data_IF_011136251044
#
_entry.id   IF_011136251044
#
_cell.length_a   1.000
_cell.length_b   1.000
_cell.length_c   1.000
_cell.angle_alpha   90.00
_cell.angle_beta   90.00
_cell.angle_gamma   90.00
#
_symmetry.space_group_name_H-M   'P 1'
#
loop_
_entity.id
_entity.type
_entity.pdbx_description
1 polymer ?
#
# COMPACT_ATOMS: atom_id res chain seq x y z
N UNK A 1 5.37 35.72 -15.59
CA UNK A 1 4.35 34.90 -16.24
C UNK A 1 4.65 33.73 -15.33
N UNK A 2 3.10 33.38 -14.63
CA UNK A 2 2.70 32.41 -13.77
C UNK A 2 2.22 31.08 -14.59
N UNK A 3 2.66 30.25 -14.00
CA UNK A 3 2.44 28.38 -14.66
C UNK A 3 0.88 28.12 -14.30
N UNK A 4 -0.20 27.75 -14.97
CA UNK A 4 -1.80 27.06 -15.51
C UNK A 4 -1.30 25.76 -14.53
N UNK A 5 -1.89 25.76 -13.19
CA UNK A 5 -2.03 24.64 -12.74
C UNK A 5 -3.56 23.98 -13.31
N UNK A 6 -2.99 23.03 -14.12
CA UNK A 6 -4.14 22.26 -14.74
C UNK A 6 -5.33 21.04 -13.56
N UNK A 7 -5.66 21.39 -13.22
CA UNK A 7 -6.62 20.61 -12.31
C UNK A 7 -7.30 19.80 -13.11
N UNK A 8 -7.29 18.63 -13.77
CA UNK A 8 -8.65 17.34 -13.56
C UNK A 8 -9.35 17.24 -12.41
N UNK A 9 -10.68 18.03 -13.15
CA UNK A 9 -11.71 17.28 -11.44
C UNK A 9 -12.47 17.01 -12.82
N UNK A 10 -13.27 15.65 -12.71
CA UNK A 10 -14.33 14.63 -12.94
C UNK A 10 -15.26 14.55 -11.69
N UNK A 11 -16.12 15.27 -11.54
CA UNK A 11 -17.19 14.09 -10.99
C UNK A 11 -18.08 15.35 -11.49
N UNK A 12 -19.06 14.56 -12.35
CA UNK A 12 -20.63 16.06 -12.51
C UNK A 12 -21.62 14.38 -12.61
N UNK A 13 -22.64 14.71 -11.57
CA UNK A 13 -23.46 14.50 -11.67
C UNK A 13 -24.50 15.40 -10.98
N UNK A 14 -25.56 15.70 -11.38
CA UNK A 14 -26.41 16.41 -11.42
C UNK A 14 -27.89 15.75 -11.59
N UNK A 15 -28.65 15.41 -10.28
CA UNK A 15 -30.29 15.62 -10.54
C UNK A 15 -30.93 16.75 -9.69
N UNK A 16 -32.01 17.26 -10.80
CA UNK A 16 -33.05 18.16 -10.21
C UNK A 16 -33.94 17.76 -9.72
N UNK A 17 -34.67 18.12 -8.53
CA UNK A 17 -36.19 17.86 -8.68
C UNK A 17 -37.30 18.65 -8.41
N UNK A 18 -38.23 18.14 -8.08
CA UNK A 18 -39.53 17.32 -9.77
C UNK A 18 -40.52 18.55 -9.95
N UNK A 19 -40.81 17.93 -10.83
CA UNK A 19 -42.58 18.01 -11.58
C UNK A 19 -43.06 17.42 -11.20
N UNK A 20 -44.94 17.19 -10.97
CA UNK A 20 -45.32 16.10 -9.92
C UNK A 20 -45.91 15.35 -11.68
N UNK A 21 -45.81 14.08 -11.34
CA UNK A 21 -46.70 13.05 -11.79
C UNK A 21 -46.21 11.20 -12.12
N UNK A 22 -47.36 11.17 -11.54
CA UNK A 22 -47.38 9.54 -11.16
C UNK A 22 -46.14 8.55 -10.98
N UNK A 23 -46.37 7.58 -10.10
CA UNK A 23 -45.82 6.57 -9.72
C UNK A 23 -44.29 6.03 -10.34
N UNK A 24 -43.15 6.18 -9.79
CA UNK A 24 -41.53 5.71 -9.71
C UNK A 24 -41.72 4.57 -8.30
N UNK A 25 -41.73 3.75 -8.54
CA UNK A 25 -41.42 3.07 -7.43
C UNK A 25 -39.89 3.39 -6.64
N UNK A 26 -40.24 3.26 -5.32
CA UNK A 26 -39.14 3.83 -4.54
C UNK A 26 -37.91 3.00 -4.77
N UNK A 27 -36.78 3.92 -5.67
CA UNK A 27 -35.80 3.75 -6.13
C UNK A 27 -35.09 2.59 -5.31
N UNK A 28 -34.72 1.34 -5.28
CA UNK A 28 -34.01 0.25 -4.26
C UNK A 28 -32.91 1.36 -3.39
N UNK A 29 -32.63 1.53 -2.75
CA UNK A 29 -31.41 2.01 -1.89
C UNK A 29 -30.73 1.95 -2.66
N UNK A 30 -30.09 3.12 -3.50
CA UNK A 30 -29.31 3.20 -5.12
C UNK A 30 -28.01 3.90 -3.53
N UNK A 31 -27.47 2.47 -3.58
CA UNK A 31 -25.80 2.76 -2.84
C UNK A 31 -25.14 4.06 -2.89
N UNK A 32 -25.32 4.94 -2.12
CA UNK A 32 -24.34 6.21 -2.10
C UNK A 32 -23.19 5.95 -2.17
N UNK A 33 -22.42 6.75 -3.30
CA UNK A 33 -20.87 6.56 -2.81
C UNK A 33 -20.42 8.10 -1.96
N UNK A 34 -20.12 7.83 -0.60
CA UNK A 34 -19.67 9.10 0.32
C UNK A 34 -18.22 8.83 0.41
N UNK A 35 -17.89 10.43 0.32
CA UNK A 35 -16.28 10.26 1.04
C UNK A 35 -16.21 10.45 2.05
N UNK A 36 -15.95 9.65 2.88
CA UNK A 36 -15.34 9.41 4.27
C UNK A 36 -14.36 10.09 4.82
N UNK A 37 -13.39 10.46 4.25
CA UNK A 37 -12.41 11.24 4.10
C UNK A 37 -11.31 11.63 3.54
N UNK A 38 -10.78 12.41 3.59
CA UNK A 38 -9.51 12.42 2.57
C UNK A 38 -8.30 12.99 3.51
N UNK A 39 -7.21 13.11 3.00
CA UNK A 39 -5.65 13.14 3.72
C UNK A 39 -4.62 13.30 3.00
N UNK A 40 -4.03 13.92 3.85
CA UNK A 40 -2.43 13.88 3.30
C UNK A 40 -1.08 13.54 4.78
N UNK A 41 -0.17 13.14 4.06
CA UNK A 41 0.74 13.15 5.11
C UNK A 41 1.17 14.42 5.56
N UNK A 42 1.70 15.13 6.72
CA UNK A 42 1.80 16.02 6.94
C UNK A 42 3.01 16.64 6.22
N UNK A 43 3.46 17.73 5.77
CA UNK A 43 4.13 18.19 5.33
C UNK A 43 3.80 18.91 3.86
N UNK A 44 4.76 19.88 3.43
CA UNK A 44 4.06 20.41 2.07
C UNK A 44 4.70 19.66 0.79
N UNK A 45 4.45 19.41 -0.36
CA UNK A 45 4.55 19.25 -1.67
C UNK A 45 4.74 17.80 -1.69
N UNK A 46 4.20 17.14 -0.53
CA UNK A 46 3.90 15.25 -0.19
C UNK A 46 2.93 14.70 -1.48
N UNK A 47 3.34 13.66 -2.15
CA UNK A 47 2.46 13.30 -3.06
C UNK A 47 1.90 12.31 -1.92
N UNK A 48 0.94 11.45 -1.41
CA UNK A 48 0.66 10.77 -0.34
C UNK A 48 -0.17 9.49 -1.08
N UNK A 49 0.26 8.26 -1.02
CA UNK A 49 -0.09 6.91 -2.12
C UNK A 49 -0.30 6.09 -0.77
N UNK A 50 -1.76 5.95 0.05
CA UNK A 50 -2.46 4.86 0.82
C UNK A 50 -2.05 3.35 0.06
N UNK A 51 -1.89 2.34 0.88
CA UNK A 51 -2.09 1.09 0.12
C UNK A 51 -3.05 -0.10 0.67
N UNK A 52 -3.03 0.10 2.26
CA UNK A 52 -3.56 -0.75 2.98
C UNK A 52 -4.69 -0.64 3.96
N UNK A 53 -5.89 -1.05 4.26
CA UNK A 53 -6.60 -0.19 5.62
C UNK A 53 -6.84 -1.94 6.37
N UNK A 54 -6.16 -1.82 7.72
CA UNK A 54 -6.72 -3.16 8.60
C UNK A 54 -8.17 -2.30 8.83
N UNK A 55 -9.02 -3.66 9.91
CA UNK A 55 -10.14 -3.78 10.48
C UNK A 55 -10.27 -2.42 11.66
N UNK A 56 -9.07 -1.86 12.17
CA UNK A 56 -9.14 -0.92 13.01
C UNK A 56 -9.45 0.47 12.47
N UNK A 57 -9.17 0.44 11.10
CA UNK A 57 -8.86 1.86 10.40
C UNK A 57 -7.68 2.60 10.39
N UNK A 58 -6.64 1.47 10.65
CA UNK A 58 -5.55 2.09 10.71
C UNK A 58 -5.13 1.78 9.28
N UNK A 59 -4.31 2.83 8.63
CA UNK A 59 -3.98 2.40 7.29
C UNK A 59 -2.49 2.56 6.91
N UNK A 60 -1.76 1.86 6.20
CA UNK A 60 -0.36 1.92 6.51
C UNK A 60 0.02 2.51 4.86
N UNK A 61 0.34 3.15 3.93
CA UNK A 61 1.08 3.67 2.60
C UNK A 61 2.37 3.99 2.50
N UNK A 62 2.59 4.94 1.67
CA UNK A 62 4.06 5.56 1.03
C UNK A 62 3.59 7.05 1.14
N UNK A 63 4.36 8.34 1.03
CA UNK A 63 4.73 9.70 1.12
C UNK A 63 6.09 9.52 0.07
N UNK A 64 6.00 10.41 -1.04
CA UNK A 64 6.38 10.91 -1.58
C UNK A 64 7.45 12.74 -1.21
N UNK A 65 8.11 12.97 -0.60
CA UNK A 65 8.74 14.34 -0.63
C UNK A 65 8.76 15.33 -1.52
N UNK A 66 9.21 15.96 -1.31
CA UNK A 66 9.46 17.36 -2.35
C UNK A 66 10.66 17.13 -2.85
N UNK A 67 11.75 15.99 -2.77
CA UNK A 67 12.78 15.89 -3.08
C UNK A 67 12.97 14.27 -3.66
N UNK A 68 11.70 14.01 -3.77
CA UNK A 68 11.32 12.67 -4.64
C UNK A 68 11.65 11.47 -3.54
N UNK A 69 12.07 11.80 -2.09
CA UNK A 69 12.23 10.43 -1.74
C UNK A 69 10.85 9.82 -0.90
N UNK A 70 11.14 8.96 -1.44
CA UNK A 70 9.94 7.50 -0.68
C UNK A 70 9.80 7.47 0.52
N UNK A 71 9.04 7.38 1.92
CA UNK A 71 8.78 6.75 3.20
C UNK A 71 7.25 6.08 3.33
N UNK A 72 7.52 4.85 4.16
CA UNK A 72 6.57 4.58 4.27
C UNK A 72 5.65 5.15 5.78
N UNK A 73 4.81 5.04 6.03
CA UNK A 73 3.27 5.77 7.05
C UNK A 73 2.81 4.69 7.42
N UNK A 74 2.07 4.89 8.74
CA UNK A 74 0.78 4.77 9.30
C UNK A 74 -0.12 5.79 9.60
N UNK A 75 -1.50 5.76 8.75
CA UNK A 75 -2.47 6.49 9.57
C UNK A 75 -2.92 5.78 10.66
N UNK A 76 -3.25 6.43 11.54
CA UNK A 76 -4.20 5.85 12.60
C UNK A 76 -5.99 5.74 12.81
N UNK A 77 -6.34 5.37 13.04
CA UNK A 77 -7.94 5.55 12.85
C UNK A 77 -8.02 6.61 13.63
N UNK A 78 -7.63 7.37 15.03
CA UNK A 78 -7.98 8.72 14.96
C UNK A 78 -7.54 9.79 14.56
N UNK A 79 -7.14 9.40 13.17
CA UNK A 79 -6.40 10.26 12.17
C UNK A 79 -4.96 10.93 12.09
N UNK A 80 -4.28 10.41 13.35
CA UNK A 80 -2.53 10.77 13.80
C UNK A 80 -1.64 9.98 12.56
N UNK A 81 -0.48 10.38 12.31
CA UNK A 81 0.74 9.57 11.62
C UNK A 81 1.23 9.51 12.71
N UNK A 82 2.19 8.06 12.15
CA UNK A 82 3.43 7.47 12.97
C UNK A 82 4.45 8.78 12.53
N UNK A 83 5.44 8.39 12.89
CA UNK A 83 6.82 9.04 11.82
C UNK A 83 6.99 8.17 11.04
N UNK A 84 7.83 8.67 10.16
CA UNK A 84 7.88 7.71 8.76
C UNK A 84 8.80 6.55 9.07
N UNK A 85 8.49 5.48 8.66
CA UNK A 85 8.91 4.19 8.38
C UNK A 85 10.07 4.46 7.07
N UNK A 86 11.12 4.27 7.69
CA UNK A 86 12.37 4.15 7.38
C UNK A 86 13.28 3.50 7.70
N UNK A 87 14.17 2.63 6.53
CA UNK A 87 15.47 1.23 7.22
C UNK A 87 16.29 1.89 8.04
N UNK A 88 16.68 1.52 8.91
CA UNK A 88 17.69 2.13 10.36
C UNK A 88 18.74 2.81 9.43
N UNK A 89 19.25 2.14 8.00
CA UNK A 89 20.63 2.56 7.57
C UNK A 89 20.29 3.28 6.43
N UNK A 90 19.18 3.55 5.82
CA UNK A 90 18.94 4.31 4.44
C UNK A 90 19.68 5.21 4.12
N UNK A 91 20.15 4.60 2.67
CA UNK A 91 21.00 5.73 1.99
C UNK A 91 20.69 6.18 0.51
N UNK A 92 19.20 5.27 -0.05
CA UNK A 92 19.09 5.46 -1.28
C UNK A 92 17.58 6.20 -1.20
N UNK A 93 17.30 6.51 0.31
CA UNK A 93 16.15 6.91 0.06
C UNK A 93 14.37 6.35 -0.41
N UNK A 94 14.03 5.14 -0.33
CA UNK A 94 13.26 4.38 -1.14
C UNK A 94 12.98 3.10 0.31
N UNK A 95 11.40 3.60 1.19
CA UNK A 95 10.63 2.54 1.91
C UNK A 95 9.12 2.31 1.47
N UNK A 96 8.60 1.54 0.97
CA UNK A 96 7.51 1.19 1.04
C UNK A 96 6.38 0.44 1.77
N UNK A 97 5.47 1.17 2.71
CA UNK A 97 4.54 0.27 3.21
C UNK A 97 2.87 -0.52 2.40
N UNK A 98 3.57 -1.83 2.58
CA UNK A 98 2.21 -2.61 1.67
C UNK A 98 1.13 -3.08 2.18
N UNK A 99 1.16 -3.12 3.50
CA UNK A 99 0.33 -4.31 4.22
C UNK A 99 0.54 -4.18 5.19
N UNK A 100 -0.69 -4.22 6.30
CA UNK A 100 -0.96 -3.85 8.16
C UNK A 100 -2.32 -4.95 8.18
N UNK A 101 -1.31 -5.57 9.27
CA UNK A 101 -2.50 -6.35 10.30
C UNK A 101 -3.33 -5.25 11.57
N UNK A 102 -3.88 -6.23 11.98
CA UNK A 102 -5.05 -5.04 13.17
C UNK A 102 -4.01 -4.97 14.44
N UNK A 103 -2.63 -6.41 14.48
CA UNK A 103 -1.78 -6.04 15.35
C UNK A 103 -0.99 -4.81 15.03
N UNK A 104 -1.10 -4.01 13.91
CA UNK A 104 -0.29 -2.72 13.69
C UNK A 104 1.44 -3.34 13.03
N UNK A 105 1.47 -4.27 12.69
CA UNK A 105 2.72 -5.38 12.07
C UNK A 105 2.34 -4.55 10.94
N UNK A 106 3.09 -4.01 9.78
CA UNK A 106 3.42 -3.50 8.71
C UNK A 106 4.32 -4.16 8.28
N UNK A 107 4.36 -4.84 6.92
CA UNK A 107 4.90 -5.34 5.53
C UNK A 107 4.91 -4.33 4.58
N UNK A 108 6.24 -4.55 4.31
CA UNK A 108 6.76 -3.74 2.67
C UNK A 108 8.16 -4.36 2.06
N UNK A 109 8.65 -3.22 1.46
CA UNK A 109 9.99 -3.41 0.95
C UNK A 109 10.74 -2.02 0.94
N UNK A 110 12.08 -2.48 0.81
CA UNK A 110 13.33 -0.98 0.90
C UNK A 110 14.11 -0.96 -0.31
N UNK A 111 14.79 -0.24 -0.77
CA UNK A 111 15.94 -0.19 -1.74
C UNK A 111 17.07 -0.25 -0.68
N UNK A 112 18.25 -0.81 -1.11
CA UNK A 112 19.49 -0.49 -0.46
C UNK A 112 20.22 -0.02 -1.57
N UNK A 113 21.69 0.12 -1.50
CA UNK A 113 22.91 1.03 -2.14
C UNK A 113 23.27 -0.31 -3.04
N UNK A 114 23.01 -1.75 -2.72
CA UNK A 114 23.14 -2.63 -3.92
C UNK A 114 22.34 -2.23 -5.13
N UNK A 115 21.36 -2.02 -5.02
CA UNK A 115 20.34 -1.39 -6.00
C UNK A 115 19.16 -2.30 -6.19
N UNK A 116 18.98 -3.08 -4.58
CA UNK A 116 17.97 -4.26 -4.88
C UNK A 116 16.81 -3.48 -4.23
N UNK A 117 15.59 -4.19 -4.15
CA UNK A 117 14.51 -4.30 -3.22
C UNK A 117 14.75 -5.61 -1.92
N UNK A 118 14.29 -5.29 -0.64
CA UNK A 118 14.57 -6.47 0.24
C UNK A 118 13.46 -6.29 1.01
N UNK A 119 12.21 -7.17 1.32
CA UNK A 119 11.56 -7.18 2.14
C UNK A 119 11.25 -6.51 3.53
N UNK A 120 10.34 -6.29 4.32
CA UNK A 120 10.57 -5.74 5.45
C UNK A 120 9.00 -6.28 6.37
N UNK A 121 9.22 -6.45 7.63
CA UNK A 121 8.39 -6.63 8.68
C UNK A 121 8.47 -5.31 9.60
N UNK A 122 7.49 -4.62 10.05
CA UNK A 122 8.08 -3.65 11.12
C UNK A 122 6.73 -3.82 12.34
N UNK A 123 7.01 -4.31 13.02
CA UNK A 123 6.64 -4.66 14.75
C UNK A 123 7.30 -4.20 15.77
N UNK A 124 5.72 -3.41 16.77
CA UNK A 124 6.48 -2.92 18.00
C UNK A 124 7.45 -1.52 17.92
N UNK A 125 7.72 -1.09 16.81
CA UNK A 125 9.25 -0.61 16.34
C UNK A 125 10.18 -1.20 16.17
N UNK A 126 10.36 -2.33 15.88
CA UNK A 126 11.27 -3.33 15.61
C UNK A 126 11.60 -3.41 13.91
N UNK A 127 12.45 -3.00 12.89
CA UNK A 127 12.49 -2.99 11.71
C UNK A 127 13.25 -4.69 11.36
N UNK A 128 12.62 -5.33 11.10
CA UNK A 128 13.33 -6.82 10.68
C UNK A 128 12.95 -6.92 8.99
N UNK A 129 14.38 -6.95 8.45
CA UNK A 129 14.46 -7.62 6.87
C UNK A 129 13.89 -9.30 6.80
N UNK A 130 13.02 -9.13 5.79
CA UNK A 130 12.81 -10.73 4.81
C UNK A 130 13.26 -10.76 3.88
N UNK A 131 14.25 -11.80 3.21
CA UNK A 131 14.54 -12.10 1.66
C UNK A 131 13.70 -13.00 1.47
N UNK A 132 13.16 -13.59 0.72
CA UNK A 132 13.20 -14.88 0.22
C UNK A 132 15.07 -15.64 -0.21
N UNK A 133 15.15 -16.85 0.44
CA UNK A 133 16.71 -17.21 -0.28
C UNK A 133 16.58 -17.58 -1.09
N UNK A 134 18.03 -16.71 -1.53
CA UNK A 134 18.28 -16.81 -3.25
C UNK A 134 17.95 -15.83 -3.83
N UNK A 135 16.77 -15.00 -3.34
CA UNK A 135 16.56 -13.75 -4.35
C UNK A 135 17.42 -12.87 -4.57
N UNK A 136 17.25 -12.31 -5.43
CA UNK A 136 17.89 -10.78 -5.68
C UNK A 136 17.08 -9.50 -5.22
N UNK A 137 15.64 -9.86 -5.24
CA UNK A 137 14.19 -8.88 -5.23
C UNK A 137 13.72 -9.57 -4.13
N UNK A 138 13.03 -9.06 -3.27
CA UNK A 138 11.75 -9.74 -2.00
C UNK A 138 11.01 -8.20 -2.44
N UNK A 139 9.81 -8.34 -2.25
CA UNK A 139 8.71 -7.29 -1.56
C UNK A 139 7.46 -8.39 -1.05
N UNK A 140 7.17 -8.15 0.42
CA UNK A 140 6.14 -8.64 0.95
C UNK A 140 5.17 -7.52 1.05
N UNK A 141 4.14 -7.77 0.26
CA UNK A 141 2.50 -6.92 -0.49
C UNK A 141 1.52 -7.28 0.46
N UNK A 142 1.35 -8.59 0.86
CA UNK A 142 0.55 -8.49 1.66
C UNK A 142 0.65 -9.31 3.08
N UNK A 143 -0.01 -8.57 4.52
CA UNK A 143 0.06 -9.65 5.75
C UNK A 143 -1.27 -9.57 6.28
N UNK A 144 -1.67 -11.04 6.81
CA UNK A 144 -2.83 -10.97 7.70
C UNK A 144 -2.59 -10.93 9.38
N UNK A 145 -3.66 -11.17 10.03
CA UNK A 145 -3.96 -11.31 11.38
C UNK A 145 -2.95 -12.40 12.25
N UNK A 146 -2.85 -13.52 11.76
CA UNK A 146 -2.05 -14.64 12.11
C UNK A 146 -0.40 -14.06 11.88
N UNK A 147 -0.35 -13.33 11.26
CA UNK A 147 1.07 -12.95 10.69
C UNK A 147 1.44 -14.16 9.84
N UNK A 148 0.75 -14.49 8.86
CA UNK A 148 0.60 -14.96 7.11
C UNK A 148 0.84 -14.05 6.56
N UNK A 149 1.90 -13.82 5.37
CA UNK A 149 2.02 -12.90 4.47
C UNK A 149 2.08 -13.61 2.81
N UNK A 150 2.22 -12.77 2.12
CA UNK A 150 2.17 -13.19 0.24
C UNK A 150 3.12 -12.08 -0.01
N UNK A 151 3.94 -12.16 -1.08
CA UNK A 151 4.50 -11.71 -2.01
C UNK A 151 4.97 -12.06 -3.57
N UNK A 152 5.93 -10.73 -3.23
CA UNK A 152 6.96 -11.49 -5.08
C UNK A 152 8.78 -11.55 -4.61
N UNK A 153 9.05 -11.92 -5.10
CA UNK A 153 10.24 -12.08 -5.47
C UNK A 153 11.23 -12.39 -7.07
N UNK A 154 11.99 -12.17 -7.04
CA UNK A 154 12.97 -12.16 -8.19
C UNK A 154 14.37 -12.68 -7.83
N UNK A 155 14.61 -14.25 -8.30
CA UNK A 155 15.59 -14.84 -8.56
C UNK A 155 17.14 -15.01 -9.49
N UNK A 156 18.01 -15.46 -9.09
CA UNK A 156 18.94 -15.76 -10.23
C UNK A 156 18.41 -16.06 -11.55
N UNK A 157 17.75 -16.41 -11.92
CA UNK A 157 16.43 -16.55 -13.21
C UNK A 157 16.33 -15.55 -13.81
N UNK A 158 15.83 -14.30 -13.08
CA UNK A 158 15.44 -12.62 -13.52
C UNK A 158 13.60 -13.03 -13.55
N UNK A 159 13.79 -14.23 -13.91
CA UNK A 159 11.71 -14.22 -13.96
C UNK A 159 11.06 -13.61 -12.47
N UNK A 160 10.41 -12.86 -12.48
CA UNK A 160 9.24 -12.50 -11.13
C UNK A 160 8.34 -13.78 -10.52
N UNK A 161 8.81 -14.22 -9.87
CA UNK A 161 7.60 -15.50 -9.12
C UNK A 161 6.77 -15.09 -7.79
N UNK A 162 5.99 -15.75 -6.95
CA UNK A 162 5.22 -15.36 -6.09
C UNK A 162 5.16 -16.31 -4.90
N UNK A 163 4.88 -15.84 -3.74
CA UNK A 163 5.49 -16.79 -2.01
C UNK A 163 4.23 -16.27 -1.67
N UNK A 164 4.22 -17.21 -0.88
CA UNK A 164 2.90 -17.47 0.55
C UNK A 164 3.25 -17.89 1.74
N UNK A 165 3.44 -17.57 2.44
CA UNK A 165 4.06 -17.66 3.50
C UNK A 165 2.78 -18.18 4.98
N UNK A 166 2.51 -19.35 4.90
CA UNK A 166 1.17 -19.73 5.82
C UNK A 166 1.50 -20.66 7.29
N UNK A 167 1.42 -20.49 8.00
CA UNK A 167 1.74 -20.65 9.44
C UNK A 167 3.26 -20.66 9.93
N UNK A 168 4.10 -20.42 8.94
CA UNK A 168 5.59 -20.35 8.98
C UNK A 168 6.07 -21.30 8.02
N UNK A 169 5.33 -21.67 7.36
CA UNK A 169 5.71 -22.44 6.23
C UNK A 169 5.92 -21.55 4.69
N UNK A 170 7.16 -21.46 3.98
CA UNK A 170 7.01 -20.89 2.88
C UNK A 170 6.74 -21.44 1.55
N UNK A 171 5.99 -21.23 1.04
CA UNK A 171 5.43 -21.51 -0.54
C UNK A 171 6.00 -20.74 -1.44
N UNK A 172 7.07 -21.30 -2.60
CA UNK A 172 7.03 -20.50 -3.63
C UNK A 172 6.38 -21.20 -4.86
N UNK A 173 5.55 -20.20 -5.83
CA UNK A 173 5.30 -20.61 -6.82
C UNK A 173 5.10 -19.76 -8.18
N UNK A 174 4.85 -20.29 -9.34
CA UNK A 174 4.66 -19.24 -10.67
C UNK A 174 3.47 -19.71 -11.48
N UNK A 175 2.84 -18.97 -12.37
CA UNK A 175 1.73 -19.24 -13.10
C UNK A 175 2.60 -20.04 -14.37
N UNK A 176 2.50 -20.93 -14.91
CA UNK A 176 3.13 -21.55 -16.13
C UNK A 176 3.19 -20.63 -17.41
N UNK A 177 4.40 -20.40 -18.15
CA UNK A 177 4.63 -19.57 -18.92
C UNK A 177 4.28 -17.91 -18.71
N UNK A 178 4.19 -17.39 -17.48
CA UNK A 178 4.20 -16.17 -17.20
C UNK A 178 5.97 -15.44 -16.89
N UNK A 179 5.73 -14.70 -17.34
CA UNK A 179 7.01 -13.55 -17.20
C UNK A 179 7.02 -13.36 -15.51
N UNK A 180 6.25 -13.04 -15.44
CA UNK A 180 5.88 -12.12 -13.93
C UNK A 180 4.77 -12.97 -13.03
N UNK A 181 4.60 -13.25 -11.72
CA UNK A 181 3.97 -13.53 -10.88
C UNK A 181 4.11 -13.28 -9.62
N UNK A 182 2.35 -12.65 -9.00
CA UNK A 182 2.23 -12.09 -7.66
C UNK A 182 1.56 -12.16 -7.06
N UNK A 183 1.87 -12.50 -5.81
CA UNK A 183 0.54 -12.45 -4.23
C UNK A 183 0.17 -11.28 -3.71
N UNK A 184 -0.87 -10.50 -3.97
CA UNK A 184 -1.10 -9.18 -3.42
C UNK A 184 -1.28 -9.05 -2.08
N UNK A 185 -1.89 -10.57 -1.66
CA UNK A 185 -3.15 -10.85 -0.54
C UNK A 185 -3.40 -11.71 0.19
N UNK A 186 -3.75 -12.08 1.40
CA UNK A 186 -4.05 -13.11 2.21
C UNK A 186 -4.78 -13.12 3.04
#
# INVERSE_FOLDING_TARGET
>A
MKPKQIIISILAVLFVFPLMGTFAQQAPNSGSIEVITTFDYPGTGNLTLPQKINERGDIVGEFIDSNGVTRGFVRFSNGSFSAPIVEPNDTVGFTEGRGINNSRTVCGDYATSDGNLHGFFLSGGTFTEYDVPGAVFTAVLGINNPADFAGTFIDGSGIQQAFVSVGGTLTLFSVPAAVATLAYDI
#
